data_IF_939217102589
#
_entry.id   IF_939217102589
#
_cell.length_a   1.000
_cell.length_b   1.000
_cell.length_c   1.000
_cell.angle_alpha   90.00
_cell.angle_beta   90.00
_cell.angle_gamma   90.00
#
_symmetry.space_group_name_H-M   'P 1'
#
loop_
_entity.id
_entity.type
_entity.pdbx_description
1 polymer ?
#
# COMPACT_ATOMS: atom_id res chain seq x y z
N UNK A 1 10.37 35.15 -19.05
CA UNK A 1 10.52 33.97 -18.23
C UNK A 1 9.02 33.97 -17.39
N UNK A 2 8.37 33.28 -17.38
CA UNK A 2 7.36 33.20 -16.32
C UNK A 2 8.06 32.55 -15.01
N UNK A 3 8.05 32.96 -14.29
CA UNK A 3 8.80 32.58 -12.48
C UNK A 3 8.07 31.40 -12.53
N UNK A 4 8.84 30.47 -12.14
CA UNK A 4 7.86 29.10 -11.92
C UNK A 4 7.02 29.32 -10.63
N UNK A 5 5.73 28.82 -10.39
CA UNK A 5 5.10 28.73 -9.36
C UNK A 5 5.97 28.49 -7.95
N UNK A 6 6.05 29.01 -6.62
CA UNK A 6 6.58 27.97 -5.46
C UNK A 6 5.73 27.15 -5.33
N UNK A 7 6.17 25.87 -4.74
CA UNK A 7 6.02 24.67 -3.97
C UNK A 7 5.40 24.98 -2.99
N UNK A 8 6.70 25.73 -2.03
CA UNK A 8 6.98 25.43 -0.51
C UNK A 8 6.17 27.06 -0.50
N UNK A 9 5.32 27.11 0.52
CA UNK A 9 4.57 28.36 0.51
C UNK A 9 4.04 28.45 1.52
N UNK A 10 4.28 30.07 2.72
CA UNK A 10 4.07 30.59 3.84
C UNK A 10 2.63 30.33 4.57
N UNK A 11 1.56 29.82 3.81
CA UNK A 11 0.32 29.07 3.91
C UNK A 11 0.56 27.80 4.54
N UNK A 12 1.12 26.92 3.86
CA UNK A 12 1.24 25.59 4.19
C UNK A 12 2.11 25.42 5.96
N UNK A 13 3.05 26.46 6.26
CA UNK A 13 2.97 26.69 7.48
C UNK A 13 2.23 27.04 8.48
N UNK A 14 1.06 28.16 8.19
CA UNK A 14 0.09 28.35 8.89
C UNK A 14 -0.75 27.20 9.34
N UNK A 15 -1.14 26.67 8.29
CA UNK A 15 -2.09 25.22 8.30
C UNK A 15 -1.61 24.50 8.98
N UNK A 16 -0.06 24.01 8.90
CA UNK A 16 0.11 23.18 9.69
C UNK A 16 0.10 23.44 11.59
N UNK A 17 0.35 24.45 11.48
CA UNK A 17 0.82 25.28 13.33
C UNK A 17 -1.23 24.74 13.42
N UNK A 18 -1.86 25.47 12.75
CA UNK A 18 -3.22 25.06 13.30
C UNK A 18 -3.71 23.99 13.26
N UNK A 19 -3.51 23.60 12.04
CA UNK A 19 -3.80 21.53 12.27
C UNK A 19 -3.43 20.65 13.19
N UNK A 20 -1.84 21.02 13.15
CA UNK A 20 -0.88 19.77 14.34
C UNK A 20 -1.79 19.79 15.31
N UNK A 21 -2.24 20.25 16.27
CA UNK A 21 -2.99 19.96 17.88
C UNK A 21 -4.22 18.96 17.37
N UNK A 22 -4.99 19.24 16.73
CA UNK A 22 -6.04 18.63 16.51
C UNK A 22 -5.76 17.00 16.00
N UNK A 23 -5.03 16.99 15.12
CA UNK A 23 -4.37 15.74 14.38
C UNK A 23 -3.82 15.25 15.23
N UNK A 24 -3.13 15.63 16.02
CA UNK A 24 -2.43 15.09 17.62
C UNK A 24 -3.31 14.58 18.59
N UNK A 25 -4.07 15.33 18.69
CA UNK A 25 -5.68 14.46 19.48
C UNK A 25 -6.42 13.74 19.04
N UNK A 26 -6.00 13.84 17.35
CA UNK A 26 -7.53 12.67 17.12
C UNK A 26 -6.41 11.61 16.60
N UNK A 27 -5.38 11.68 16.14
CA UNK A 27 -4.49 10.54 16.36
C UNK A 27 -4.22 9.60 17.34
N UNK A 28 -4.41 9.98 18.55
CA UNK A 28 -4.05 9.73 19.87
C UNK A 28 -5.50 8.61 20.22
N UNK A 29 -6.61 9.62 20.20
CA UNK A 29 -8.43 9.08 20.27
C UNK A 29 -8.66 8.30 19.51
N UNK A 30 -8.44 7.83 18.37
CA UNK A 30 -8.58 7.06 17.30
C UNK A 30 -8.17 5.93 16.97
N UNK A 31 -6.30 6.21 17.29
CA UNK A 31 -5.32 4.81 17.26
C UNK A 31 -4.76 4.57 18.75
N UNK A 32 -5.14 5.27 19.62
CA UNK A 32 -4.36 5.42 20.93
C UNK A 32 -2.90 5.51 20.50
N UNK A 33 -2.22 6.14 19.86
CA UNK A 33 -1.12 5.58 19.02
C UNK A 33 0.24 6.70 20.19
N UNK A 34 1.41 5.71 20.15
CA UNK A 34 2.37 6.73 20.96
C UNK A 34 3.34 8.06 20.04
N UNK A 35 2.84 8.93 20.42
CA UNK A 35 3.73 10.06 19.27
C UNK A 35 4.90 10.32 20.39
N UNK A 36 6.03 9.96 20.50
CA UNK A 36 7.42 10.59 21.07
C UNK A 36 7.72 12.55 20.47
N UNK A 37 7.88 13.31 21.42
CA UNK A 37 8.51 14.49 20.85
C UNK A 37 9.79 14.06 19.60
N UNK A 38 9.72 14.22 18.18
CA UNK A 38 11.11 14.35 17.51
C UNK A 38 11.69 15.39 18.28
N UNK A 39 12.66 15.84 18.54
CA UNK A 39 13.40 17.03 19.82
C UNK A 39 14.39 17.28 18.68
N UNK A 40 15.40 16.26 17.69
CA UNK A 40 16.15 17.30 16.77
C UNK A 40 15.94 17.48 15.71
N UNK A 41 14.55 17.65 15.48
CA UNK A 41 13.77 18.39 14.30
C UNK A 41 14.67 19.73 13.85
N UNK A 42 14.79 20.54 15.17
CA UNK A 42 15.59 22.00 15.29
C UNK A 42 14.99 22.84 13.98
N UNK A 43 14.25 22.93 13.16
CA UNK A 43 14.07 23.88 12.07
C UNK A 43 14.64 22.98 10.71
N UNK A 44 15.18 21.77 10.73
CA UNK A 44 16.04 21.17 9.77
C UNK A 44 14.69 20.77 8.44
N UNK A 45 15.24 20.18 7.27
CA UNK A 45 14.18 19.38 6.40
C UNK A 45 14.78 18.36 6.96
N UNK A 46 14.32 17.63 5.94
CA UNK A 46 14.62 16.07 5.90
C UNK A 46 13.73 15.52 4.89
N UNK A 47 14.13 14.41 4.45
CA UNK A 47 13.85 13.05 3.95
C UNK A 47 12.89 12.08 4.70
N UNK A 48 11.81 12.28 4.88
CA UNK A 48 10.65 11.19 5.91
C UNK A 48 11.08 10.23 4.92
N UNK A 49 11.18 8.99 5.42
CA UNK A 49 10.70 7.39 5.06
C UNK A 49 10.28 6.77 5.90
N UNK A 50 8.88 6.01 5.72
CA UNK A 50 8.35 5.89 6.79
C UNK A 50 7.73 3.66 6.37
N UNK A 51 7.83 3.37 7.51
CA UNK A 51 6.71 2.10 6.97
C UNK A 51 5.33 2.10 6.65
N UNK A 52 4.48 1.21 6.01
CA UNK A 52 2.81 2.15 5.65
C UNK A 52 2.29 0.90 6.32
N UNK A 53 1.49 0.95 7.39
CA UNK A 53 0.45 -0.07 7.96
C UNK A 53 -0.97 0.56 8.08
N UNK A 54 -1.17 1.88 8.27
CA UNK A 54 -2.47 2.32 8.46
C UNK A 54 -3.08 3.43 7.27
N UNK A 55 -4.21 3.62 7.23
CA UNK A 55 -4.73 4.64 6.20
C UNK A 55 -4.24 5.95 7.19
N UNK A 56 -3.80 6.17 8.11
CA UNK A 56 -3.67 7.17 9.36
C UNK A 56 -1.89 7.73 9.32
N UNK A 57 -1.42 6.86 8.79
CA UNK A 57 0.45 7.10 9.03
C UNK A 57 1.05 8.91 8.50
N UNK A 58 0.52 8.93 7.29
CA UNK A 58 0.62 10.70 6.97
C UNK A 58 0.24 11.60 8.17
N UNK A 59 -1.17 11.18 9.19
CA UNK A 59 -1.06 12.50 10.24
C UNK A 59 -0.29 11.73 11.17
N UNK A 60 0.02 10.80 11.72
CA UNK A 60 0.92 10.19 12.64
C UNK A 60 2.39 11.24 12.13
N UNK A 61 3.21 11.00 11.04
CA UNK A 61 4.11 12.25 10.90
C UNK A 61 3.94 13.45 10.57
N UNK A 62 2.61 13.82 10.35
CA UNK A 62 1.98 15.51 10.59
C UNK A 62 2.12 15.58 11.99
N UNK A 63 1.74 15.07 12.99
CA UNK A 63 1.65 15.10 14.39
C UNK A 63 3.04 15.35 14.88
N UNK A 64 3.91 14.70 14.24
CA UNK A 64 5.22 14.80 14.80
C UNK A 64 5.98 15.49 14.84
N UNK A 65 6.54 15.78 12.96
CA UNK A 65 6.85 16.76 12.63
C UNK A 65 6.22 18.38 13.08
N UNK A 66 7.16 19.40 13.67
CA UNK A 66 6.49 20.73 13.48
C UNK A 66 6.71 21.68 11.84
N UNK A 67 7.05 21.19 11.38
CA UNK A 67 7.41 21.80 9.83
C UNK A 67 6.37 21.26 9.17
N UNK A 68 5.98 21.85 7.86
CA UNK A 68 5.24 21.36 7.10
C UNK A 68 5.86 20.09 6.07
N UNK A 69 5.53 19.17 6.09
CA UNK A 69 5.29 17.67 5.60
C UNK A 69 4.92 17.57 3.95
N UNK A 70 5.76 17.23 3.05
CA UNK A 70 5.29 17.14 2.03
C UNK A 70 5.25 15.28 1.16
N UNK A 71 4.20 14.93 1.14
CA UNK A 71 3.91 13.54 0.67
C UNK A 71 3.67 13.36 -0.21
N UNK A 72 4.72 12.54 -0.94
CA UNK A 72 4.88 11.63 -1.89
C UNK A 72 3.49 10.64 -2.09
N UNK A 73 2.87 11.02 -2.98
CA UNK A 73 1.37 10.47 -2.35
C UNK A 73 1.01 9.81 -4.80
N UNK A 74 0.12 8.76 -4.44
CA UNK A 74 0.10 8.31 -5.78
C UNK A 74 -1.30 8.65 -6.20
N UNK A 75 -1.17 8.51 -7.75
CA UNK A 75 -2.22 9.67 -8.66
C UNK A 75 -3.81 9.36 -8.72
N UNK A 76 -4.31 8.14 -7.55
CA UNK A 76 -5.58 7.91 -7.05
C UNK A 76 -6.38 9.37 -6.79
N UNK A 77 -5.47 9.86 -5.63
CA UNK A 77 -5.89 11.00 -4.39
C UNK A 77 -6.14 12.00 -5.77
N UNK A 78 -5.52 12.22 -6.48
CA UNK A 78 -5.14 13.47 -7.47
C UNK A 78 -6.47 13.33 -8.72
N UNK A 79 -7.30 12.30 -8.90
CA UNK A 79 -8.23 12.37 -9.71
C UNK A 79 -9.64 12.30 -8.71
N UNK A 80 -9.90 12.89 -7.48
CA UNK A 80 -10.99 12.96 -6.70
C UNK A 80 -11.32 14.44 -6.78
N UNK A 81 -11.30 15.11 -8.20
CA UNK A 81 -12.10 16.18 -8.37
C UNK A 81 -12.08 17.33 -7.47
N UNK A 82 -12.71 17.71 -7.12
CA UNK A 82 -12.53 19.09 -5.43
C UNK A 82 -11.54 18.65 -4.48
N UNK A 83 -11.68 17.22 -4.07
CA UNK A 83 -10.93 16.53 -2.66
C UNK A 83 -9.49 16.74 -3.61
N UNK A 84 -9.13 16.61 -4.77
CA UNK A 84 -7.67 17.19 -4.78
C UNK A 84 -7.12 18.41 -5.09
N UNK A 85 -8.18 19.18 -5.77
CA UNK A 85 -7.87 20.63 -6.17
C UNK A 85 -7.60 21.21 -4.25
N UNK A 86 -8.54 20.61 -3.19
CA UNK A 86 -8.39 20.85 -1.14
C UNK A 86 -6.92 20.64 -0.86
N UNK A 87 -6.88 19.05 -1.22
CA UNK A 87 -5.37 18.60 -1.10
C UNK A 87 -4.43 19.46 -1.03
N UNK A 88 -4.48 19.55 -2.85
CA UNK A 88 -3.17 20.66 -3.12
C UNK A 88 -2.99 21.69 -2.98
N UNK A 89 -4.14 22.60 -2.71
CA UNK A 89 -4.18 24.18 -1.72
C UNK A 89 -3.57 23.70 -0.45
N UNK A 90 -4.30 22.99 0.51
CA UNK A 90 -3.61 22.71 1.70
C UNK A 90 -2.29 22.26 1.94
N UNK A 91 -1.67 21.53 1.30
CA UNK A 91 -0.59 20.68 1.34
C UNK A 91 0.55 20.02 0.59
N UNK A 92 -0.27 20.57 -0.65
CA UNK A 92 0.84 20.46 -1.77
C UNK A 92 1.14 18.95 -2.14
N UNK A 93 0.89 17.66 -2.02
CA UNK A 93 1.27 16.29 -2.03
C UNK A 93 1.95 16.38 -3.57
N UNK A 94 3.42 15.56 -3.73
CA UNK A 94 3.63 15.04 -4.72
C UNK A 94 3.43 13.77 -5.58
N UNK A 95 3.00 14.49 -6.79
CA UNK A 95 2.48 13.20 -7.83
C UNK A 95 3.82 12.45 -7.47
N UNK A 96 3.04 10.35 -7.63
CA UNK A 96 3.94 9.94 -8.27
C UNK A 96 3.34 8.44 -9.02
N UNK A 97 3.51 8.37 -10.28
CA UNK A 97 2.90 6.82 -11.15
C UNK A 97 3.76 5.40 -10.43
N UNK A 98 3.17 4.99 -9.83
CA UNK A 98 2.97 3.35 -9.50
C UNK A 98 3.78 2.62 -10.75
N UNK A 99 4.31 1.71 -10.11
CA UNK A 99 5.02 0.99 -10.96
C UNK A 99 5.91 1.24 -12.00
N UNK A 100 6.25 2.38 -12.49
CA UNK A 100 6.96 3.18 -13.43
C UNK A 100 8.14 4.07 -13.10
N UNK A 101 9.25 4.19 -13.59
CA UNK A 101 9.72 5.48 -13.63
C UNK A 101 9.44 6.53 -13.50
N UNK A 102 9.61 7.49 -12.40
CA UNK A 102 8.81 8.66 -12.71
C UNK A 102 9.75 9.80 -12.19
N UNK A 103 10.13 10.25 -13.74
CA UNK A 103 11.41 11.02 -13.38
C UNK A 103 10.82 12.85 -12.86
N UNK A 104 9.43 12.93 -13.40
CA UNK A 104 8.87 13.87 -12.77
C UNK A 104 8.94 14.04 -11.27
N UNK A 105 8.10 13.00 -10.68
CA UNK A 105 8.23 12.68 -9.11
C UNK A 105 9.57 12.95 -8.53
N UNK A 106 11.09 12.77 -9.19
CA UNK A 106 12.25 12.78 -8.61
C UNK A 106 12.69 14.44 -8.90
N UNK A 107 12.11 15.10 -9.85
CA UNK A 107 12.43 16.73 -9.97
C UNK A 107 11.38 17.25 -9.57
N UNK A 108 9.82 16.93 -8.78
CA UNK A 108 9.41 17.51 -7.85
C UNK A 108 9.97 17.56 -6.40
N UNK A 109 10.20 16.31 -6.28
CA UNK A 109 11.03 16.26 -4.74
C UNK A 109 12.63 17.25 -4.48
N UNK A 110 13.11 17.26 -5.40
CA UNK A 110 14.11 18.00 -5.53
C UNK A 110 14.27 19.63 -5.79
N UNK A 111 12.80 19.76 -6.20
CA UNK A 111 12.30 21.02 -6.46
C UNK A 111 11.65 21.52 -4.79
N UNK A 112 10.87 20.56 -4.16
CA UNK A 112 11.16 20.85 -2.82
C UNK A 112 11.67 21.20 -2.04
N UNK A 113 12.86 20.35 -2.29
CA UNK A 113 14.02 20.69 -1.01
C UNK A 113 14.73 21.59 -1.31
N UNK A 114 15.06 22.05 -2.28
CA UNK A 114 15.57 23.44 -2.73
C UNK A 114 14.41 24.60 -2.35
N UNK A 115 13.11 24.53 -2.07
CA UNK A 115 12.72 25.69 -1.43
C UNK A 115 12.52 25.13 -0.15
N UNK A 116 12.85 24.69 0.66
CA UNK A 116 12.56 24.59 2.01
C UNK A 116 11.83 23.72 2.53
N UNK A 117 11.31 22.33 1.93
CA UNK A 117 10.37 21.28 2.15
C UNK A 117 11.08 20.45 3.05
N UNK A 118 10.67 19.71 4.03
CA UNK A 118 10.64 18.42 4.26
C UNK A 118 9.44 17.43 3.35
N UNK A 119 10.12 16.35 2.85
CA UNK A 119 9.43 15.27 2.09
C UNK A 119 9.32 14.03 2.88
N UNK A 120 7.76 13.37 2.21
CA UNK A 120 7.82 12.16 3.09
C UNK A 120 7.10 11.41 2.99
N UNK A 121 7.79 9.83 2.12
CA UNK A 121 7.35 9.27 1.10
C UNK A 121 7.17 7.47 2.00
N UNK A 122 6.67 6.34 1.91
CA UNK A 122 6.47 5.01 2.14
C UNK A 122 7.43 3.92 1.07
N UNK A 123 8.60 3.61 1.29
CA UNK A 123 9.50 3.10 0.14
C UNK A 123 8.79 1.71 -0.36
N UNK A 124 7.62 0.89 0.46
CA UNK A 124 7.08 0.36 0.09
C UNK A 124 5.86 0.25 -0.98
N UNK A 125 5.62 1.02 -1.14
CA UNK A 125 4.42 2.09 -1.83
C UNK A 125 3.23 1.74 -1.42
N UNK A 126 2.86 0.47 -0.67
CA UNK A 126 1.39 -0.15 -0.39
C UNK A 126 1.53 0.08 1.14
N UNK A 127 0.53 0.02 2.20
CA UNK A 127 0.35 -0.66 3.27
C UNK A 127 0.62 -2.27 3.01
N UNK A 128 1.69 -2.41 4.07
CA UNK A 128 1.31 -4.20 4.43
C UNK A 128 0.08 -4.78 4.13
N UNK A 129 0.25 -5.75 3.93
CA UNK A 129 -1.27 -7.01 4.05
C UNK A 129 -1.24 -7.96 4.86
N UNK A 130 0.18 -8.67 5.66
CA UNK A 130 0.56 -9.50 6.19
C UNK A 130 0.78 -8.93 7.95
N UNK A 131 1.63 -7.71 7.94
CA UNK A 131 1.92 -7.36 9.35
C UNK A 131 2.95 -6.84 9.08
N UNK A 132 3.87 -7.68 8.32
CA UNK A 132 5.29 -7.39 8.04
C UNK A 132 5.34 -6.49 7.02
N UNK A 133 6.83 -5.44 7.18
CA UNK A 133 6.84 -4.66 6.15
C UNK A 133 7.31 -5.21 4.92
N UNK A 134 6.82 -4.74 3.59
CA UNK A 134 7.16 -5.52 2.58
C UNK A 134 8.18 -5.25 2.04
N UNK A 135 8.25 -5.49 0.25
CA UNK A 135 9.29 -5.11 -0.30
C UNK A 135 9.83 -3.35 -0.48
N UNK A 136 10.55 -3.14 -0.14
CA UNK A 136 10.92 -1.40 -0.45
C UNK A 136 11.86 -1.46 -2.00
N UNK A 137 11.40 -0.52 -2.75
CA UNK A 137 11.91 -0.21 -3.55
C UNK A 137 13.67 0.23 -3.56
N UNK A 138 14.54 -0.28 -3.80
CA UNK A 138 15.98 0.18 -3.50
C UNK A 138 16.21 1.62 -4.43
N UNK A 139 15.31 1.93 -5.33
CA UNK A 139 15.66 3.32 -6.12
C UNK A 139 15.74 4.59 -4.96
N UNK A 140 14.69 4.17 -3.85
CA UNK A 140 15.18 5.36 -2.13
C UNK A 140 16.45 5.44 -2.15
N UNK A 141 17.32 5.19 -2.08
CA UNK A 141 18.76 5.13 -1.59
C UNK A 141 18.96 6.73 -2.78
N UNK A 142 19.48 6.13 -4.29
CA UNK A 142 20.02 7.09 -5.14
C UNK A 142 18.73 8.25 -4.85
N UNK A 143 17.63 7.75 -4.41
CA UNK A 143 16.75 9.82 -4.23
C UNK A 143 17.50 10.30 -2.85
N UNK A 144 17.73 10.02 -2.03
CA UNK A 144 18.39 10.48 -0.94
C UNK A 144 19.65 10.78 -0.92
N UNK A 145 20.19 10.39 -1.78
CA UNK A 145 21.78 10.88 -1.95
C UNK A 145 21.41 11.76 -2.96
N UNK A 146 20.76 11.97 -4.13
CA UNK A 146 20.72 13.41 -4.55
C UNK A 146 20.11 14.49 -4.29
N UNK A 147 19.02 14.12 -3.06
CA UNK A 147 18.44 15.25 -2.40
C UNK A 147 19.52 15.90 -1.66
N UNK A 148 20.38 15.15 -0.83
CA UNK A 148 21.62 15.78 0.22
C UNK A 148 20.21 16.13 1.49
N UNK A 149 19.33 15.44 1.83
CA UNK A 149 18.86 15.78 3.33
C UNK A 149 19.00 14.67 4.25
N UNK A 150 19.11 14.96 5.16
CA UNK A 150 19.17 14.19 6.54
C UNK A 150 17.80 13.33 6.52
N UNK A 151 18.14 12.14 6.34
CA UNK A 151 16.46 10.91 6.38
C UNK A 151 16.31 10.52 7.52
N UNK A 152 15.17 11.00 7.76
CA UNK A 152 14.57 10.41 8.62
C UNK A 152 13.51 9.18 9.21
N UNK A 153 14.33 8.23 9.49
CA UNK A 153 13.24 6.48 9.42
C UNK A 153 12.13 7.03 10.67
N UNK A 154 10.86 6.76 10.28
CA UNK A 154 10.01 6.85 11.11
C UNK A 154 9.11 5.73 10.93
N UNK A 155 9.17 4.83 11.97
CA UNK A 155 8.69 3.33 12.31
C UNK A 155 7.36 4.08 12.81
N UNK A 156 6.40 2.82 12.51
CA UNK A 156 5.14 2.55 12.55
C UNK A 156 4.76 1.00 13.47
N UNK A 157 4.66 0.91 14.78
CA UNK A 157 4.47 -0.21 15.30
C UNK A 157 3.37 -0.53 15.97
N UNK A 158 2.55 -1.95 15.77
CA UNK A 158 1.04 -1.77 15.90
C UNK A 158 0.25 -1.64 15.04
N UNK A 159 0.35 -0.67 13.75
CA UNK A 159 -0.65 -0.98 13.38
C UNK A 159 -1.07 -1.66 12.74
N UNK A 160 -0.46 -2.51 11.86
CA UNK A 160 -1.48 -3.62 11.69
C UNK A 160 -2.65 -4.14 12.27
N UNK A 161 -2.40 -4.62 13.52
CA UNK A 161 -2.76 -4.95 14.57
C UNK A 161 -4.39 -3.87 14.94
N UNK A 162 -4.41 -3.17 14.66
CA UNK A 162 -5.06 -1.90 15.04
C UNK A 162 -6.65 -1.57 13.95
N UNK A 163 -5.83 -1.72 12.61
CA UNK A 163 -6.22 -1.46 11.20
C UNK A 163 -5.79 -1.75 10.35
N UNK A 164 -5.38 -2.96 9.85
CA UNK A 164 -5.00 -3.70 8.92
C UNK A 164 -5.57 -3.41 7.61
N UNK A 165 -4.49 -3.75 6.49
CA UNK A 165 -5.21 -2.61 5.14
C UNK A 165 -6.64 -3.46 4.61
N UNK A 166 -6.27 -4.92 4.95
CA UNK A 166 -8.10 -5.94 4.78
C UNK A 166 -9.20 -5.58 5.34
N UNK A 167 -9.01 -4.78 6.84
CA UNK A 167 -10.12 -4.39 7.76
C UNK A 167 -10.80 -2.87 7.01
N UNK A 168 -12.09 -2.73 7.24
CA UNK A 168 -12.79 -1.51 7.55
C UNK A 168 -12.75 -1.11 9.12
N UNK A 169 -13.22 -2.35 10.06
CA UNK A 169 -12.90 -1.85 11.62
C UNK A 169 -11.48 -1.15 11.86
N UNK A 170 -11.56 -0.68 12.98
CA UNK A 170 -10.82 -0.02 14.02
C UNK A 170 -10.33 -1.17 15.24
N UNK A 171 -9.58 -1.76 15.52
CA UNK A 171 -9.61 -2.40 16.72
C UNK A 171 -8.34 -1.79 18.24
N UNK A 172 -9.33 -2.55 18.93
CA UNK A 172 -8.91 -1.91 20.12
C UNK A 172 -7.31 -2.18 20.63
N UNK A 173 -6.06 -1.30 20.28
CA UNK A 173 -4.72 -2.20 20.63
C UNK A 173 -3.67 -1.04 21.12
N UNK A 174 -2.45 -1.32 21.41
CA UNK A 174 -1.16 -0.83 21.22
C UNK A 174 -0.96 -0.16 19.86
N UNK A 175 -0.56 0.77 19.51
CA UNK A 175 0.20 1.99 18.55
C UNK A 175 1.56 2.44 18.95
N UNK A 176 2.67 2.45 18.55
CA UNK A 176 3.44 3.53 18.38
C UNK A 176 3.91 3.91 16.83
N UNK A 177 4.20 5.24 16.93
CA UNK A 177 4.96 5.62 15.63
C UNK A 177 5.73 6.65 15.91
N UNK A 178 7.06 6.69 15.63
CA UNK A 178 7.98 7.69 15.86
C UNK A 178 9.57 7.26 15.17
N UNK A 179 10.63 8.42 15.08
CA UNK A 179 11.53 8.27 14.57
C UNK A 179 12.88 7.86 15.30
N UNK A 180 12.80 6.30 14.53
CA UNK A 180 13.64 5.51 14.98
C UNK A 180 15.45 5.80 14.68
N UNK A 181 15.91 6.54 13.09
CA UNK A 181 17.17 6.77 13.26
C UNK A 181 16.69 7.89 12.34
N UNK A 182 17.96 8.98 12.41
CA UNK A 182 18.24 9.73 11.49
C UNK A 182 19.46 9.44 10.99
N UNK A 183 19.55 9.15 9.96
CA UNK A 183 21.10 8.89 8.60
C UNK A 183 21.45 10.34 8.16
N UNK A 184 22.71 11.11 8.47
CA UNK A 184 23.15 12.82 8.17
C UNK A 184 23.27 11.92 6.62
N UNK A 185 23.83 13.23 6.16
CA UNK A 185 23.81 13.51 4.95
C UNK A 185 25.60 13.23 4.45
N UNK A 186 26.39 13.52 5.74
CA UNK A 186 27.46 12.61 5.45
C UNK A 186 27.65 11.50 5.51
N UNK A 187 27.12 10.65 6.04
CA UNK A 187 26.81 9.08 6.09
C UNK A 187 26.38 8.48 4.89
N UNK A 188 25.40 9.64 4.40
CA UNK A 188 24.73 8.77 3.39
C UNK A 188 25.86 8.81 2.11
N UNK A 189 26.59 9.91 2.19
CA UNK A 189 27.78 9.86 1.04
C UNK A 189 28.84 8.81 1.30
N UNK A 190 28.96 8.48 2.61
CA UNK A 190 29.88 6.81 2.78
C UNK A 190 29.47 6.21 2.67
N UNK A 191 28.03 5.78 2.13
CA UNK A 191 27.68 4.40 2.31
C UNK A 191 27.41 4.03 0.67
N UNK A 192 27.80 2.84 0.30
CA UNK A 192 27.37 2.77 -1.03
C UNK A 192 25.69 2.37 -1.00
N UNK A 193 25.14 2.55 -2.47
CA UNK A 193 23.45 2.49 -2.67
C UNK A 193 23.01 1.27 -1.51
N UNK A 194 24.12 0.17 -1.83
CA UNK A 194 22.97 -1.22 -1.09
C UNK A 194 22.94 -1.04 0.43
N UNK A 195 24.43 -0.90 0.69
CA UNK A 195 24.48 -0.39 2.40
C UNK A 195 23.46 0.33 3.06
N UNK A 196 23.18 1.82 1.76
CA UNK A 196 22.45 2.31 2.34
C UNK A 196 20.67 2.16 2.06
N UNK A 197 20.22 1.19 1.47
CA UNK A 197 18.71 0.31 1.54
C UNK A 197 18.95 -0.45 2.49
N UNK A 198 19.83 -1.33 2.78
CA UNK A 198 19.86 -2.53 4.15
C UNK A 198 19.45 -1.59 5.59
N UNK A 199 20.28 -0.63 5.38
CA UNK A 199 20.26 0.46 6.45
C UNK A 199 18.77 1.00 6.90
N UNK A 200 18.24 1.26 6.17
CA UNK A 200 16.69 1.72 5.57
C UNK A 200 15.78 1.00 5.67
N UNK A 201 15.96 -0.28 5.56
CA UNK A 201 14.89 -1.51 5.22
C UNK A 201 15.03 -1.51 7.01
N UNK A 202 16.20 -2.15 7.51
CA UNK A 202 16.06 -2.68 9.05
C UNK A 202 16.04 -1.45 9.97
N UNK A 203 16.13 -0.15 9.16
CA UNK A 203 15.35 0.90 10.62
C UNK A 203 14.00 1.34 10.59
N UNK A 204 13.36 0.69 9.04
CA UNK A 204 11.81 0.88 8.97
C UNK A 204 11.35 -0.58 9.20
N UNK A 205 11.78 -1.75 9.52
CA UNK A 205 11.31 -3.31 9.25
C UNK A 205 10.83 -2.94 11.06
N UNK A 206 9.44 -4.02 10.48
CA UNK A 206 8.47 -4.22 11.78
C UNK A 206 7.93 -5.28 11.13
N UNK A 207 7.93 -6.51 12.02
CA UNK A 207 6.91 -7.60 12.19
C UNK A 207 5.51 -7.29 13.24
N UNK A 208 4.75 -6.70 12.49
CA UNK A 208 3.28 -6.92 13.64
C UNK A 208 2.58 -8.13 13.79
N UNK A 209 3.10 -9.36 13.59
CA UNK A 209 2.34 -10.66 13.21
C UNK A 209 3.34 -11.07 14.17
N UNK A 210 4.51 -11.03 14.21
CA UNK A 210 5.18 -11.66 15.58
C UNK A 210 5.05 -11.20 16.63
N UNK A 211 5.13 -9.63 16.88
CA UNK A 211 5.01 -8.94 18.32
C UNK A 211 4.00 -8.85 18.75
N UNK A 212 3.93 -9.42 20.15
CA UNK A 212 3.14 -9.31 20.88
C UNK A 212 2.02 -8.85 21.25
N UNK A 213 0.95 -8.48 20.60
CA UNK A 213 -0.04 -7.28 21.08
C UNK A 213 -1.59 -7.85 21.39
N UNK A 214 -2.69 -7.36 21.99
CA UNK A 214 -3.85 -7.82 22.35
C UNK A 214 -4.67 -6.81 21.47
N UNK A 215 -5.39 -7.23 20.20
CA UNK A 215 -6.34 -6.09 19.21
C UNK A 215 -7.13 -6.46 19.45
N UNK A 216 -8.58 -5.92 20.18
CA UNK A 216 -9.91 -6.14 20.29
C UNK A 216 -11.05 -5.55 19.64
N UNK A 217 -11.81 -6.44 18.96
CA UNK A 217 -12.81 -6.23 18.23
C UNK A 217 -13.48 -7.30 17.89
N UNK A 218 -14.98 -7.47 18.03
CA UNK A 218 -16.05 -8.40 17.74
C UNK A 218 -16.04 -8.90 16.69
N UNK A 219 -15.58 -7.60 15.38
CA UNK A 219 -15.42 -8.16 13.41
C UNK A 219 -13.93 -7.79 13.53
N UNK A 220 -13.52 -8.95 14.42
CA UNK A 220 -11.87 -8.76 13.71
C UNK A 220 -11.71 -9.69 12.56
N UNK A 221 -12.18 -10.63 12.22
CA UNK A 221 -11.86 -11.31 10.86
C UNK A 221 -12.10 -10.48 10.05
N UNK A 222 -13.38 -9.61 10.18
CA UNK A 222 -14.01 -9.07 8.70
C UNK A 222 -13.12 -8.71 7.34
N UNK A 223 -13.49 -9.22 6.38
CA UNK A 223 -12.57 -8.63 4.96
C UNK A 223 -11.12 -9.18 5.31
N UNK A 224 -11.01 -10.48 5.94
CA UNK A 224 -9.29 -10.37 5.78
C UNK A 224 -9.53 -11.60 4.31
N UNK A 225 -10.09 -11.97 3.69
CA UNK A 225 -10.76 -12.18 2.12
C UNK A 225 -9.76 -11.17 1.19
N UNK A 226 -9.97 -10.01 1.65
CA UNK A 226 -8.99 -8.77 0.92
C UNK A 226 -7.57 -9.16 1.03
N UNK A 227 -7.17 -9.92 1.86
CA UNK A 227 -5.49 -9.49 1.53
C UNK A 227 -5.42 -11.51 1.50
N UNK A 228 -5.97 -12.74 1.49
CA UNK A 228 -5.95 -13.98 1.17
C UNK A 228 -7.00 -14.64 0.00
N UNK A 229 -6.27 -15.74 -0.64
CA UNK A 229 -7.07 -16.07 -1.78
C UNK A 229 -6.92 -17.50 -2.27
N UNK A 230 -5.90 -17.98 -1.72
CA UNK A 230 -5.35 -19.44 -1.51
C UNK A 230 -5.48 -20.53 -0.70
N UNK A 231 -6.28 -21.41 -0.50
CA UNK A 231 -6.84 -21.88 0.20
C UNK A 231 -5.21 -23.28 0.87
N UNK A 232 -4.90 -23.56 2.46
CA UNK A 232 -3.48 -24.21 2.07
C UNK A 232 -4.30 -25.91 1.63
N UNK A 233 -5.26 -26.06 2.05
CA UNK A 233 -5.71 -27.59 1.61
C UNK A 233 -6.16 -27.78 0.34
N UNK A 234 -6.85 -26.79 -0.64
CA UNK A 234 -7.80 -26.68 -1.78
C UNK A 234 -7.19 -26.08 -2.76
N UNK A 235 -6.03 -25.24 -2.46
CA UNK A 235 -5.59 -24.63 -3.75
C UNK A 235 -6.04 -23.08 -3.64
N UNK A 236 -6.23 -22.63 -4.79
CA UNK A 236 -6.96 -21.32 -5.35
C UNK A 236 -8.82 -21.24 -4.96
N UNK A 237 -8.97 -20.39 -4.06
CA UNK A 237 -10.52 -20.36 -4.00
C UNK A 237 -10.93 -19.01 -3.43
N UNK A 238 -12.00 -18.80 -3.16
CA UNK A 238 -12.76 -17.17 -2.33
C UNK A 238 -12.89 -18.25 -0.80
N UNK A 239 -13.02 -16.70 0.12
CA UNK A 239 -13.40 -17.05 1.33
C UNK A 239 -14.37 -15.77 1.73
N UNK A 240 -14.63 -16.02 2.86
CA UNK A 240 -15.88 -15.66 3.36
C UNK A 240 -15.68 -15.31 4.90
N UNK A 241 -15.44 -13.90 5.29
CA UNK A 241 -15.41 -13.69 6.78
C UNK A 241 -16.56 -12.64 7.41
N UNK A 242 -16.89 -13.05 8.69
CA UNK A 242 -18.02 -12.85 9.54
C UNK A 242 -17.41 -12.44 11.29
N UNK A 243 -17.82 -11.31 11.69
CA UNK A 243 -17.18 -11.48 12.88
C UNK A 243 -15.53 -11.76 13.37
N UNK A 244 -15.30 -12.73 14.20
CA UNK A 244 -13.75 -13.72 13.85
C UNK A 244 -13.70 -15.00 13.41
N UNK A 245 -14.89 -15.00 12.50
CA UNK A 245 -14.30 -16.23 11.44
C UNK A 245 -13.65 -15.97 10.06
N UNK A 246 -13.17 -17.01 9.51
CA UNK A 246 -13.16 -16.56 8.27
C UNK A 246 -13.26 -18.15 7.46
N UNK A 247 -13.90 -18.66 6.38
CA UNK A 247 -14.29 -19.31 5.84
C UNK A 247 -14.19 -19.35 4.48
N UNK A 248 -13.57 -20.66 4.07
CA UNK A 248 -13.20 -21.41 2.71
C UNK A 248 -14.29 -21.35 1.99
N UNK A 249 -14.46 -20.92 0.59
CA UNK A 249 -15.88 -21.20 0.06
C UNK A 249 -15.57 -22.53 -0.79
N UNK A 250 -14.74 -23.21 -1.02
CA UNK A 250 -14.49 -24.49 -1.85
C UNK A 250 -14.68 -25.41 -0.80
N UNK A 251 -13.69 -25.31 0.11
CA UNK A 251 -13.93 -26.61 1.12
C UNK A 251 -14.26 -26.89 2.37
N UNK A 252 -15.24 -25.85 2.82
CA UNK A 252 -15.99 -25.43 3.92
C UNK A 252 -15.19 -25.16 5.04
N UNK A 253 -14.07 -25.68 5.04
CA UNK A 253 -12.65 -25.38 6.73
C UNK A 253 -12.92 -23.82 6.69
N UNK A 254 -12.66 -23.60 8.15
CA UNK A 254 -12.73 -22.29 8.67
C UNK A 254 -12.26 -22.27 9.63
N UNK A 255 -11.68 -20.94 9.64
CA UNK A 255 -10.37 -20.59 10.68
C UNK A 255 -10.97 -19.58 11.88
N UNK A 256 -10.99 -19.41 12.56
CA UNK A 256 -10.96 -18.15 14.03
C UNK A 256 -9.50 -17.69 13.87
N UNK A 257 -9.72 -15.82 13.71
CA UNK A 257 -8.71 -15.18 13.84
C UNK A 257 -8.97 -14.34 15.19
N UNK A 258 -7.84 -14.62 16.15
CA UNK A 258 -7.82 -14.12 17.66
C UNK A 258 -7.42 -12.34 18.19
N UNK A 259 -7.68 -12.42 19.18
CA UNK A 259 -7.07 -11.03 19.56
C UNK A 259 -5.61 -11.13 19.55
N UNK A 260 -4.86 -11.73 19.91
CA UNK A 260 -3.19 -12.20 19.88
C UNK A 260 -2.79 -11.89 17.60
N UNK A 261 -3.56 -11.85 16.75
CA UNK A 261 -3.53 -11.88 15.37
C UNK A 261 -3.27 -13.74 15.01
N UNK A 262 -3.50 -14.43 15.85
CA UNK A 262 -3.16 -16.25 15.30
C UNK A 262 -4.24 -16.35 14.79
N UNK A 263 -4.36 -17.06 14.01
CA UNK A 263 -5.31 -18.43 12.84
C UNK A 263 -5.10 -20.06 13.58
N UNK A 264 -6.43 -19.83 14.40
CA UNK A 264 -7.25 -21.41 14.96
C UNK A 264 -7.88 -21.96 13.71
N UNK A 265 -7.52 -23.43 13.63
CA UNK A 265 -8.51 -24.19 12.69
C UNK A 265 -9.54 -24.56 13.43
N UNK A 266 -11.08 -24.35 13.13
CA UNK A 266 -12.09 -25.01 13.54
C UNK A 266 -11.99 -26.03 13.74
N UNK A 267 -11.94 -27.64 14.48
CA UNK A 267 -12.08 -28.82 14.51
C UNK A 267 -10.76 -28.99 13.52
N UNK A 268 -9.76 -28.79 13.61
CA UNK A 268 -8.61 -28.98 13.24
C UNK A 268 -7.34 -28.31 13.49
N UNK A 269 -6.25 -29.06 13.00
CA UNK A 269 -4.91 -28.10 13.18
C UNK A 269 -4.70 -27.27 12.05
N UNK A 270 -4.57 -26.11 12.76
CA UNK A 270 -4.27 -24.68 11.38
C UNK A 270 -2.86 -24.52 11.06
N UNK A 271 -2.62 -24.77 9.52
CA UNK A 271 -1.51 -25.09 9.46
C UNK A 271 -0.69 -23.84 8.99
N UNK A 272 -0.96 -22.88 10.20
CA UNK A 272 -0.78 -21.72 9.58
C UNK A 272 -0.96 -20.95 10.83
N UNK A 273 -0.10 -20.68 11.90
CA UNK A 273 -0.62 -19.97 13.09
C UNK A 273 -0.64 -18.52 12.56
N UNK A 274 0.10 -17.84 11.54
CA UNK A 274 -0.95 -16.21 11.43
C UNK A 274 -0.95 -16.31 9.84
N UNK A 275 -1.38 -14.82 9.58
CA UNK A 275 -2.08 -14.00 8.35
C UNK A 275 -0.78 -13.86 7.87
N UNK A 276 0.48 -13.38 8.14
CA UNK A 276 1.34 -13.65 7.62
C UNK A 276 2.39 -15.13 6.99
N UNK A 277 1.82 -15.85 7.73
CA UNK A 277 2.51 -17.37 7.35
C UNK A 277 2.12 -17.47 6.17
N UNK A 278 0.28 -17.64 6.40
CA UNK A 278 -0.59 -17.74 5.03
C UNK A 278 -0.08 -16.53 3.66
N UNK A 279 0.18 -15.88 4.03
CA UNK A 279 0.19 -14.94 2.70
C UNK A 279 1.87 -15.06 2.34
N UNK A 280 2.72 -15.82 2.78
CA UNK A 280 4.29 -16.39 2.39
C UNK A 280 3.70 -17.38 1.77
N UNK A 281 2.63 -18.51 2.20
CA UNK A 281 2.39 -19.67 1.50
C UNK A 281 1.81 -19.24 0.44
N UNK A 282 0.48 -18.57 0.56
CA UNK A 282 0.29 -18.06 -1.42
C UNK A 282 0.82 -17.68 -1.77
N UNK A 283 1.82 -16.86 -1.40
CA UNK A 283 3.28 -16.52 -2.35
C UNK A 283 4.14 -17.08 -3.28
N UNK A 284 4.13 -18.23 -2.47
CA UNK A 284 4.93 -18.86 -3.21
C UNK A 284 4.30 -19.96 -3.78
N UNK A 285 2.84 -20.45 -2.89
CA UNK A 285 1.83 -21.38 -4.37
C UNK A 285 1.86 -20.34 -5.35
N UNK A 286 1.81 -19.25 -5.75
CA UNK A 286 1.72 -18.69 -7.17
C UNK A 286 2.75 -18.96 -7.36
N UNK A 287 4.16 -18.55 -6.88
CA UNK A 287 5.65 -18.23 -7.77
C UNK A 287 5.91 -19.66 -7.90
N UNK A 288 5.84 -20.74 -7.93
CA UNK A 288 5.52 -22.11 -8.01
C UNK A 288 4.69 -22.71 -9.04
N UNK A 289 3.90 -22.15 -9.55
CA UNK A 289 2.97 -22.62 -10.42
C UNK A 289 4.15 -22.64 -11.58
N UNK A 290 4.11 -24.20 -12.76
CA UNK A 290 4.25 -24.30 -13.55
C UNK A 290 3.55 -23.73 -14.78
N UNK A 291 4.02 -22.41 -15.27
CA UNK A 291 3.38 -21.64 -16.11
C UNK A 291 1.95 -20.87 -15.06
N UNK A 292 1.32 -20.70 -16.00
CA UNK A 292 -0.08 -19.86 -15.60
C UNK A 292 -1.50 -20.45 -16.52
N UNK A 293 -1.90 -20.87 -15.24
CA UNK A 293 -3.11 -22.01 -16.01
C UNK A 293 -4.00 -21.19 -17.34
N UNK A 294 -3.87 -21.30 -18.44
CA UNK A 294 -4.33 -21.05 -19.70
C UNK A 294 -5.51 -22.11 -19.81
N UNK A 295 -6.86 -21.67 -18.96
CA UNK A 295 -8.15 -22.01 -19.10
C UNK A 295 -9.05 -21.80 -19.57
N UNK A 296 -9.92 -22.75 -20.29
CA UNK A 296 -11.23 -22.13 -20.50
C UNK A 296 -12.15 -21.22 -19.63
N UNK A 297 -11.86 -21.67 -18.50
CA UNK A 297 -13.10 -20.90 -17.63
C UNK A 297 -11.99 -19.88 -16.66
N UNK A 298 -12.25 -19.24 -16.04
CA UNK A 298 -11.79 -17.86 -15.15
C UNK A 298 -11.40 -18.61 -13.60
N UNK A 299 -9.90 -18.47 -13.38
CA UNK A 299 -9.46 -18.20 -11.75
C UNK A 299 -10.25 -18.03 -10.78
N UNK A 300 -10.90 -16.83 -11.18
CA UNK A 300 -11.57 -15.81 -10.43
C UNK A 300 -12.24 -15.12 -11.22
N UNK A 301 -13.80 -14.55 -10.19
CA UNK A 301 -14.44 -13.96 -11.03
C UNK A 301 -14.94 -12.89 -10.06
N UNK A 302 -15.23 -11.18 -10.17
CA UNK A 302 -15.85 -10.71 -9.10
C UNK A 302 -16.56 -9.59 -9.93
N UNK A 303 -17.37 -9.05 -8.98
CA UNK A 303 -18.25 -8.18 -9.49
C UNK A 303 -17.38 -6.84 -9.29
N UNK A 304 -17.77 -6.01 -10.14
CA UNK A 304 -16.55 -4.63 -9.99
C UNK A 304 -17.59 -3.36 -10.61
N UNK A 305 -16.93 -2.15 -10.69
CA UNK A 305 -17.39 -0.89 -11.37
C UNK A 305 -16.25 -0.61 -12.16
N UNK A 306 -16.09 -0.61 -13.37
CA UNK A 306 -14.98 -0.45 -14.53
C UNK A 306 -15.51 1.31 -14.58
N UNK A 307 -14.09 1.68 -14.86
CA UNK A 307 -14.06 3.32 -15.14
C UNK A 307 -12.80 3.25 -16.10
N UNK A 308 -12.75 4.35 -16.41
CA UNK A 308 -11.47 5.08 -17.94
C UNK A 308 -11.08 6.11 -16.27
N UNK A 309 -9.41 5.75 -16.47
CA UNK A 309 -8.67 6.70 -15.51
C UNK A 309 -8.19 8.17 -16.61
N UNK A 310 -8.01 9.32 -16.38
CA UNK A 310 -7.71 10.22 -16.78
C UNK A 310 -6.79 10.85 -15.76
N UNK A 311 -5.22 10.08 -15.74
CA UNK A 311 -4.39 10.73 -15.02
C UNK A 311 -4.43 11.89 -14.62
N UNK A 312 -4.73 12.68 -13.13
CA UNK A 312 -4.11 14.02 -12.74
C UNK A 312 -5.49 14.59 -13.21
N UNK A 313 -6.50 13.94 -13.88
CA UNK A 313 -7.97 14.87 -14.51
C UNK A 313 -9.07 14.37 -14.11
N UNK A 314 -9.10 13.38 -14.18
CA UNK A 314 -10.88 12.74 -13.71
C UNK A 314 -11.15 11.11 -13.70
N UNK A 315 -11.71 10.67 -13.29
CA UNK A 315 -12.55 9.24 -13.75
C UNK A 315 -13.80 9.60 -14.56
N UNK A 316 -13.52 8.69 -15.56
CA UNK A 316 -14.74 8.50 -16.25
C UNK A 316 -15.26 7.35 -15.84
N UNK A 317 -16.59 7.13 -15.86
CA UNK A 317 -17.14 5.50 -15.69
C UNK A 317 -17.63 5.16 -16.66
N UNK A 318 -17.46 3.76 -16.94
CA UNK A 318 -17.52 3.18 -18.00
C UNK A 318 -19.13 2.16 -17.76
N UNK A 319 -19.33 1.26 -16.91
CA UNK A 319 -20.07 0.56 -16.20
C UNK A 319 -20.25 0.75 -14.58
N UNK A 320 -21.66 0.74 -14.30
CA UNK A 320 -21.85 0.76 -12.62
C UNK A 320 -21.37 -0.76 -12.59
N UNK A 321 -21.87 -1.59 -13.14
CA UNK A 321 -21.84 -3.09 -12.84
C UNK A 321 -21.45 -3.50 -14.04
N UNK A 322 -20.06 -4.66 -13.35
CA UNK A 322 -19.05 -5.63 -14.62
C UNK A 322 -18.64 -6.46 -13.96
N UNK A 323 -18.32 -7.76 -14.85
CA UNK A 323 -17.73 -8.85 -14.18
C UNK A 323 -16.18 -8.94 -14.70
N UNK A 324 -15.56 -9.22 -13.86
CA UNK A 324 -14.22 -9.14 -13.89
C UNK A 324 -13.70 -10.80 -13.65
N UNK A 325 -13.24 -11.35 -14.74
CA UNK A 325 -12.80 -12.92 -14.53
C UNK A 325 -11.16 -12.65 -15.01
N UNK A 326 -10.67 -13.22 -14.37
CA UNK A 326 -8.95 -13.45 -13.51
C UNK A 326 -8.72 -14.85 -14.81
N UNK A 327 -7.68 -14.96 -15.36
CA UNK A 327 -7.19 -15.82 -16.21
C UNK A 327 -5.85 -15.80 -15.85
N UNK A 328 -5.23 -16.34 -16.22
CA UNK A 328 -4.00 -16.78 -15.81
C UNK A 328 -3.08 -15.90 -16.81
N UNK A 329 -3.67 -15.57 -17.95
CA UNK A 329 -2.79 -14.51 -18.97
C UNK A 329 -3.56 -13.25 -19.37
N UNK A 330 -4.53 -13.30 -18.81
CA UNK A 330 -5.63 -12.10 -18.88
C UNK A 330 -6.30 -11.76 -17.98
N UNK A 331 -6.90 -10.35 -17.81
CA UNK A 331 -8.10 -10.05 -17.38
C UNK A 331 -9.34 -9.50 -18.19
N UNK A 332 -10.46 -10.11 -18.23
CA UNK A 332 -11.49 -10.00 -19.16
C UNK A 332 -12.49 -9.56 -18.44
N UNK A 333 -13.42 -8.56 -18.84
CA UNK A 333 -14.40 -7.20 -18.15
C UNK A 333 -15.68 -7.83 -19.05
N UNK A 334 -16.58 -8.17 -18.91
CA UNK A 334 -17.74 -8.40 -19.53
C UNK A 334 -19.05 -6.91 -18.44
N UNK A 335 -19.08 -6.58 -19.62
CA UNK A 335 -20.72 -5.47 -19.04
C UNK A 335 -21.64 -4.91 -20.13
N UNK A 336 -22.83 -4.44 -19.56
CA UNK A 336 -24.30 -4.37 -20.79
C UNK A 336 -24.51 -6.19 -20.90
N UNK A 337 -24.54 -5.95 -22.62
CA UNK A 337 -24.88 -7.32 -23.34
C UNK A 337 -24.47 -8.03 -23.89
N UNK A 338 -23.43 -7.19 -24.14
CA UNK A 338 -22.17 -7.73 -25.53
C UNK A 338 -21.10 -6.73 -25.32
N UNK A 339 -20.86 -6.16 -24.25
CA UNK A 339 -19.60 -5.42 -24.01
C UNK A 339 -18.42 -6.79 -23.48
N UNK A 340 -17.40 -6.86 -23.98
CA UNK A 340 -16.19 -7.39 -23.52
C UNK A 340 -15.10 -6.54 -23.75
N UNK A 341 -14.10 -6.03 -22.21
CA UNK A 341 -12.98 -5.68 -22.49
C UNK A 341 -12.07 -6.72 -22.14
N UNK A 342 -11.46 -7.11 -23.17
CA UNK A 342 -9.85 -7.85 -22.78
C UNK A 342 -8.71 -7.11 -22.63
N UNK A 343 -7.88 -7.67 -21.74
CA UNK A 343 -6.88 -6.95 -20.82
C UNK A 343 -5.20 -8.26 -20.80
N UNK A 344 -4.68 -8.54 -22.28
CA UNK A 344 -4.25 -9.72 -21.98
C UNK A 344 -2.60 -8.92 -20.97
N UNK A 345 -2.39 -9.70 -20.51
CA UNK A 345 -1.10 -9.19 -19.36
C UNK A 345 0.15 -8.91 -20.60
N UNK A 346 0.21 -9.60 -21.73
CA UNK A 346 1.44 -9.13 -22.54
C UNK A 346 1.35 -7.81 -22.75
N UNK A 347 0.16 -6.61 -22.68
CA UNK A 347 0.32 -5.57 -23.20
C UNK A 347 -0.32 -4.60 -22.06
N UNK A 348 -0.45 -5.31 -20.41
CA UNK A 348 -0.67 -4.90 -19.56
C UNK A 348 1.05 -4.17 -19.02
N UNK A 349 1.30 -2.87 -18.58
CA UNK A 349 2.40 -2.48 -18.45
C UNK A 349 2.67 -2.69 -16.67
N UNK A 350 1.78 -2.36 -15.95
CA UNK A 350 1.77 -2.56 -15.11
C UNK A 350 0.22 -3.24 -14.08
N UNK A 351 -0.07 -3.40 -12.60
CA UNK A 351 -1.24 -3.25 -12.21
C UNK A 351 -1.05 -3.04 -11.03
N UNK A 352 -1.63 -1.95 -10.35
CA UNK A 352 -1.75 -1.77 -9.23
C UNK A 352 -2.74 -1.76 -7.95
N UNK A 353 -2.48 -2.21 -6.74
CA UNK A 353 -3.39 -2.18 -5.76
C UNK A 353 -3.76 -0.72 -5.21
N UNK A 354 -4.94 -0.06 -4.83
CA UNK A 354 -5.63 1.30 -4.65
C UNK A 354 -6.40 1.03 -3.55
N UNK A 355 -6.06 1.81 -2.53
CA UNK A 355 -7.18 1.41 -1.24
C UNK A 355 -6.98 0.25 -0.47
N UNK A 356 -8.10 -0.06 -0.80
CA UNK A 356 -8.42 -1.35 0.13
C UNK A 356 -9.43 -2.58 -1.35
N UNK A 357 -10.24 -1.63 -2.43
CA UNK A 357 -11.04 -2.77 -2.74
C UNK A 357 -11.12 -2.54 -5.12
N UNK A 358 -9.62 -1.42 -4.82
CA UNK A 358 -9.55 -1.51 -6.70
C UNK A 358 -8.00 -1.78 -6.54
N UNK A 359 -8.11 -1.89 -7.94
CA UNK A 359 -7.35 -1.84 -8.66
C UNK A 359 -6.86 -1.10 -9.75
N UNK A 360 -5.55 -0.74 -10.28
CA UNK A 360 -5.74 0.26 -11.86
C UNK A 360 -4.85 -0.69 -12.53
N UNK A 361 -5.36 -1.34 -13.99
CA UNK A 361 -4.70 -1.75 -14.78
C UNK A 361 -3.86 -0.63 -15.96
N UNK A 362 -2.95 -0.81 -16.34
CA UNK A 362 -2.35 0.51 -16.78
C UNK A 362 -2.38 -0.55 -18.37
N UNK A 363 -2.63 -0.08 -19.46
CA UNK A 363 -2.89 -0.63 -20.82
C UNK A 363 -2.17 0.34 -22.40
N UNK A 364 -1.02 0.45 -22.57
CA UNK A 364 -0.54 1.32 -23.09
C UNK A 364 -0.66 3.05 -22.60
N UNK A 365 -1.38 3.81 -23.02
CA UNK A 365 -2.10 4.79 -22.61
C UNK A 365 -3.07 5.47 -21.71
N UNK A 366 -4.00 4.27 -21.68
CA UNK A 366 -4.96 4.14 -21.08
C UNK A 366 -4.70 3.50 -19.77
N UNK A 367 -5.89 3.77 -18.50
CA UNK A 367 -5.43 3.57 -17.15
C UNK A 367 -6.82 2.90 -16.76
N UNK A 368 -7.33 1.56 -16.83
CA UNK A 368 -8.20 1.34 -16.38
C UNK A 368 -8.55 0.98 -14.81
N UNK A 369 -9.67 1.16 -14.80
CA UNK A 369 -9.57 1.27 -12.58
C UNK A 369 -11.06 0.14 -12.63
N UNK A 370 -10.92 -1.17 -11.70
CA UNK A 370 -11.93 -1.93 -11.43
C UNK A 370 -11.98 -1.53 -9.90
N UNK A 371 -12.96 -1.03 -9.36
CA UNK A 371 -13.44 -1.00 -8.28
C UNK A 371 -14.21 -2.39 -7.75
N UNK A 372 -14.11 -3.08 -6.91
CA UNK A 372 -15.17 -4.31 -6.10
C UNK A 372 -15.99 -3.44 -5.82
N UNK A 373 -16.18 -4.67 -5.08
CA UNK A 373 -17.37 -5.17 -3.72
C UNK A 373 -17.00 -4.31 -2.13
N UNK A 374 -17.85 -4.78 -0.94
CA UNK A 374 -16.81 -4.66 0.45
C UNK A 374 -15.74 -6.11 -0.15
N UNK A 375 -15.60 -6.81 -0.45
CA UNK A 375 -14.92 -7.86 -0.28
C UNK A 375 -13.84 -8.68 -1.31
N UNK A 376 -13.95 -7.60 -2.41
CA UNK A 376 -12.51 -7.29 -3.75
C UNK A 376 -11.32 -7.86 -3.05
N UNK A 377 -10.90 -8.76 -3.30
CA UNK A 377 -9.07 -8.94 -3.12
C UNK A 377 -8.51 -8.89 -4.69
N UNK A 378 -8.16 -6.93 -4.78
CA UNK A 378 -7.39 -6.74 -5.40
C UNK A 378 -5.89 -7.35 -5.68
N UNK A 379 -5.56 -8.20 -4.57
CA UNK A 379 -4.19 -8.17 -4.14
C UNK A 379 -3.70 -9.85 -5.52
N UNK A 380 -4.67 -10.63 -5.13
CA UNK A 380 -4.86 -11.87 -6.52
C UNK A 380 -4.81 -11.35 -8.03
N UNK A 381 -5.16 -10.33 -8.03
CA UNK A 381 -4.56 -9.55 -9.71
C UNK A 381 -3.59 -9.25 -10.00
N UNK A 382 -3.09 -8.50 -8.91
CA UNK A 382 -1.51 -8.09 -8.82
C UNK A 382 -0.59 -9.40 -8.87
N UNK A 383 -0.66 -10.52 -8.43
CA UNK A 383 0.19 -11.42 -8.15
C UNK A 383 -0.09 -12.11 -9.00
N UNK A 384 -0.76 -12.49 -9.91
CA UNK A 384 -1.07 -13.09 -11.62
C UNK A 384 -0.32 -12.11 -12.33
N UNK A 385 -0.41 -11.42 -12.31
CA UNK A 385 0.37 -10.64 -13.57
C UNK A 385 1.33 -9.75 -13.28
N UNK A 386 1.65 -10.04 -12.25
CA UNK A 386 3.55 -10.16 -12.02
C UNK A 386 4.14 -11.77 -12.00
N UNK A 387 3.52 -12.78 -11.83
CA UNK A 387 4.32 -13.74 -11.89
C UNK A 387 4.33 -14.07 -13.50
N UNK A 388 3.38 -13.48 -14.46
CA UNK A 388 3.32 -14.03 -15.16
C UNK A 388 4.27 -12.59 -16.15
N UNK A 389 4.92 -11.53 -15.51
CA UNK A 389 5.91 -11.03 -16.04
C UNK A 389 7.14 -11.03 -15.93
N UNK A 390 7.36 -11.97 -14.73
CA UNK A 390 8.43 -12.96 -14.26
C UNK A 390 8.54 -13.86 -15.30
N UNK A 391 7.86 -15.08 -15.72
CA UNK A 391 8.05 -15.82 -16.56
C UNK A 391 8.37 -15.39 -17.92
N UNK A 392 7.69 -14.13 -18.06
CA UNK A 392 8.59 -13.20 -19.40
C UNK A 392 9.69 -12.98 -19.69
N UNK A 393 10.16 -12.79 -18.55
CA UNK A 393 11.84 -11.86 -18.23
C UNK A 393 12.31 -13.38 -17.71
N UNK A 394 12.61 -14.33 -17.90
CA UNK A 394 12.83 -15.95 -17.71
C UNK A 394 12.84 -16.08 -16.15
N UNK A 395 12.33 -14.93 -15.43
CA UNK A 395 12.35 -15.39 -13.74
C UNK A 395 11.73 -16.59 -13.05
N UNK A 396 11.76 -17.96 -13.60
CA UNK A 396 10.30 -18.46 -13.35
C UNK A 396 10.01 -18.93 -11.39
N UNK A 397 11.59 -18.29 -10.93
CA UNK A 397 10.91 -18.34 -9.54
C UNK A 397 11.14 -16.89 -8.74
N UNK A 398 10.81 -15.67 -9.42
CA UNK A 398 10.89 -14.44 -8.92
C UNK A 398 10.04 -14.60 -7.76
N UNK A 399 10.43 -13.56 -6.77
CA UNK A 399 9.91 -13.52 -5.66
C UNK A 399 8.44 -12.45 -5.09
N UNK A 400 9.27 -11.51 -6.42
CA UNK A 400 8.27 -10.29 -6.07
C UNK A 400 7.07 -10.32 -7.24
N UNK A 401 6.20 -10.32 -6.40
CA UNK A 401 4.61 -10.46 -6.84
C UNK A 401 3.98 -9.08 -6.80
N UNK A 402 4.71 -7.81 -7.21
CA UNK A 402 4.12 -6.49 -7.06
C UNK A 402 4.08 -5.38 -6.10
N UNK A 403 4.04 -6.65 -4.65
CA UNK A 403 3.76 -5.54 -3.66
C UNK A 403 4.79 -5.97 -2.69
#
# INVERSE_FOLDING_TARGET
MKKKKKWVLRRHGVIKLLLRPWLTLVSRLRYHVKLPRFKEQKGRQFLILMNHQTPFDQFFVTATFKMPVYFVGTEDIFSLGFLSRALKWLVAPIPIKKQTADMAAVMNCLRVAREGGTIAMAPEGNRTYSGRTEYMNPAVAPLARKLGLPVALYRIEGGYGIQPRWADTRRRGKMRAYVSEVIEPEEIKNLTDDELVERIQRGLYVDDAAEMGVYRHKKKAEFLERAIYVCPDCGLSSFHSHGDLVRCERCGKTWRYTERMTLEGVGFDSPFARVADWYDYQNRYISELDGLPVTEKPLYTDTVKLSEVIVYERKCPIAKTATAALYGDRIEVSYGEDSLLSLPFSEVSAISALGRKKINVYVHKQVYQLAGDERFCGLKYVNFYYKHKNILKGEHHGSFLGL
#
